data_IF_315384743023
#
_entry.id   IF_315384743023
#
_cell.length_a   1.000
_cell.length_b   1.000
_cell.length_c   1.000
_cell.angle_alpha   90.00
_cell.angle_beta   90.00
_cell.angle_gamma   90.00
#
_symmetry.space_group_name_H-M   'P 1'
#
loop_
_entity.id
_entity.type
_entity.pdbx_description
1 polymer ?
#
# COMPACT_ATOMS: atom_id res chain seq x y z
N UNK A 1 11.05 -73.41 7.31
CA UNK A 1 11.24 -72.22 8.56
C UNK A 1 11.16 -71.03 7.39
N UNK A 2 12.02 -71.11 5.87
CA UNK A 2 11.95 -69.70 5.51
C UNK A 2 11.20 -69.54 4.53
N UNK A 3 10.13 -69.85 4.66
CA UNK A 3 8.82 -69.39 3.98
C UNK A 3 7.51 -69.08 4.51
N UNK A 4 7.71 -69.04 5.76
CA UNK A 4 6.89 -68.64 6.78
C UNK A 4 7.20 -67.16 7.18
N UNK A 5 8.21 -67.45 7.24
CA UNK A 5 8.81 -65.24 7.27
C UNK A 5 8.08 -64.59 6.31
N UNK A 6 8.44 -65.16 5.01
CA UNK A 6 8.69 -64.11 3.72
C UNK A 6 6.92 -63.42 3.37
N UNK A 7 5.57 -64.85 4.27
CA UNK A 7 4.45 -64.28 4.17
C UNK A 7 4.34 -63.12 5.61
N UNK A 8 4.88 -63.60 6.72
CA UNK A 8 4.92 -62.37 7.55
C UNK A 8 5.52 -60.84 7.16
N UNK A 9 6.31 -60.97 6.13
CA UNK A 9 7.16 -59.82 5.91
C UNK A 9 6.23 -58.97 5.26
N UNK A 10 5.59 -59.74 4.42
CA UNK A 10 4.26 -59.39 3.25
C UNK A 10 3.42 -58.72 4.10
N UNK A 11 3.04 -59.44 4.99
CA UNK A 11 1.72 -58.93 6.02
C UNK A 11 2.09 -57.94 6.47
N UNK A 12 3.27 -57.50 7.39
CA UNK A 12 3.38 -56.37 8.10
C UNK A 12 3.60 -55.44 7.07
N UNK A 13 4.36 -55.30 6.17
CA UNK A 13 4.45 -54.00 5.46
C UNK A 13 3.26 -53.66 4.58
N UNK A 14 1.96 -54.69 4.21
CA UNK A 14 1.09 -54.20 3.77
C UNK A 14 0.02 -53.42 4.55
N UNK A 15 0.17 -53.82 6.42
CA UNK A 15 -0.23 -53.47 7.09
C UNK A 15 0.26 -51.86 7.73
N UNK A 16 1.53 -52.00 7.27
CA UNK A 16 2.42 -50.64 7.93
C UNK A 16 2.12 -49.44 6.41
N UNK A 17 1.83 -49.94 5.15
CA UNK A 17 1.53 -49.19 4.39
C UNK A 17 0.12 -48.66 4.41
N UNK A 18 -1.17 -49.38 4.95
CA UNK A 18 -1.96 -48.85 5.24
C UNK A 18 -2.51 -48.29 6.20
N UNK A 19 -1.84 -48.19 7.57
CA UNK A 19 -1.51 -47.18 7.94
C UNK A 19 -1.20 -45.97 7.87
N UNK A 20 0.30 -46.09 7.23
CA UNK A 20 0.62 -44.84 6.74
C UNK A 20 -0.10 -43.77 5.71
N UNK A 21 -1.36 -45.00 4.92
CA UNK A 21 -2.02 -43.84 3.82
C UNK A 21 -2.88 -43.16 4.47
N UNK A 22 -3.37 -43.95 5.74
CA UNK A 22 -4.23 -43.63 6.61
C UNK A 22 -4.04 -41.81 7.80
N UNK A 23 -2.54 -42.50 7.95
CA UNK A 23 -1.97 -41.00 9.04
C UNK A 23 -1.90 -39.90 8.07
N UNK A 24 -1.17 -40.31 6.56
CA UNK A 24 -0.34 -38.96 5.88
C UNK A 24 -0.44 -38.40 4.44
N UNK A 25 -1.65 -39.31 4.33
CA UNK A 25 -2.10 -38.46 3.10
C UNK A 25 -3.62 -37.88 3.02
N UNK A 26 -4.20 -38.06 4.00
CA UNK A 26 -5.67 -37.12 3.98
C UNK A 26 -5.33 -36.09 4.12
N UNK A 27 -4.13 -35.33 4.29
CA UNK A 27 -3.88 -33.84 4.72
C UNK A 27 -3.63 -32.51 3.45
N UNK A 28 -3.22 -33.67 2.40
CA UNK A 28 -2.81 -32.83 1.43
C UNK A 28 -3.59 -32.27 0.56
N UNK A 29 -4.56 -32.38 0.72
CA UNK A 29 -6.28 -31.45 -0.05
C UNK A 29 -7.05 -30.70 0.82
N UNK A 30 -6.77 -29.72 0.83
CA UNK A 30 -7.25 -28.53 1.06
C UNK A 30 -7.37 -27.72 2.18
N UNK A 31 -6.74 -28.11 3.44
CA UNK A 31 -7.02 -27.59 4.89
C UNK A 31 -6.08 -26.66 5.41
N UNK A 32 -4.57 -26.62 4.34
CA UNK A 32 -3.92 -25.19 4.82
C UNK A 32 -3.49 -24.46 3.10
N UNK A 33 -4.21 -23.95 3.06
CA UNK A 33 -3.81 -22.23 1.83
C UNK A 33 -3.17 -21.43 3.36
N UNK A 34 -1.83 -21.71 3.33
CA UNK A 34 -1.08 -20.72 3.41
C UNK A 34 -0.73 -19.45 2.73
N UNK A 35 -1.68 -18.48 2.81
CA UNK A 35 -1.53 -17.69 1.64
C UNK A 35 -0.39 -16.56 2.35
N UNK A 36 0.78 -16.39 2.67
CA UNK A 36 2.00 -15.99 2.71
C UNK A 36 1.49 -13.76 2.01
N UNK A 37 1.00 -13.30 2.50
CA UNK A 37 0.73 -12.03 1.92
C UNK A 37 0.69 -10.83 2.83
N UNK A 38 1.10 -9.54 2.33
CA UNK A 38 1.26 -8.42 2.90
C UNK A 38 -0.55 -8.22 3.04
N UNK A 39 -1.08 -7.62 4.09
CA UNK A 39 -2.17 -6.42 4.04
C UNK A 39 -1.46 -5.60 2.88
N UNK A 40 -2.44 -5.00 2.26
CA UNK A 40 -2.45 -4.04 1.27
C UNK A 40 -3.43 -2.94 1.13
N UNK A 41 -3.55 -1.82 1.09
CA UNK A 41 -4.54 -0.99 0.59
C UNK A 41 -4.21 0.13 -0.67
N UNK A 42 -5.33 0.28 -1.60
CA UNK A 42 -4.75 0.99 -2.27
C UNK A 42 -5.42 2.98 -1.53
N UNK A 43 -4.24 3.77 -1.90
CA UNK A 43 -4.70 5.13 -1.68
C UNK A 43 -4.05 6.06 -2.81
N UNK A 44 -5.32 6.89 -2.49
CA UNK A 44 -5.75 8.12 -3.94
C UNK A 44 -5.27 9.15 -2.87
N UNK A 45 -4.86 10.41 -3.19
CA UNK A 45 -4.54 11.70 -2.64
C UNK A 45 -4.80 11.85 -4.28
N UNK A 46 -5.91 12.90 -4.30
CA UNK A 46 -5.98 14.58 -5.02
C UNK A 46 -6.57 15.51 -4.40
N UNK A 47 -6.58 16.79 -5.50
CA UNK A 47 -6.46 18.23 -4.69
C UNK A 47 -6.08 19.01 -5.69
N UNK A 48 -6.07 20.73 -5.11
CA UNK A 48 -5.58 21.75 -5.80
C UNK A 48 -4.47 22.29 -5.06
N UNK A 49 -3.47 23.08 -5.68
CA UNK A 49 -2.05 23.82 -4.89
C UNK A 49 -2.48 25.31 -5.44
N UNK A 50 -2.69 25.72 -4.52
CA UNK A 50 -3.42 27.40 -4.53
C UNK A 50 -2.53 28.03 -3.99
N UNK A 51 -1.82 29.67 -3.91
CA UNK A 51 -1.60 30.71 -3.38
C UNK A 51 -2.26 30.55 -2.57
N UNK A 52 -2.09 31.88 -1.40
CA UNK A 52 -3.08 32.77 -0.42
C UNK A 52 -4.09 33.06 -0.77
N UNK A 53 -4.24 33.54 -1.90
CA UNK A 53 -5.30 34.77 -2.55
C UNK A 53 -6.05 33.37 -3.82
N UNK A 54 -5.52 32.59 -3.75
CA UNK A 54 -7.02 31.51 -4.43
C UNK A 54 -6.30 31.24 -5.73
N UNK A 55 -5.24 31.82 -5.97
CA UNK A 55 -4.09 31.63 -7.60
C UNK A 55 -4.01 30.24 -7.80
N UNK A 56 -4.09 29.33 -8.84
CA UNK A 56 -3.34 28.29 -9.20
C UNK A 56 -2.10 28.11 -8.90
N UNK A 57 -1.30 27.35 -8.67
CA UNK A 57 0.36 27.16 -8.38
C UNK A 57 0.26 25.98 -9.71
N UNK A 58 1.41 25.97 -10.35
CA UNK A 58 1.33 25.29 -11.59
C UNK A 58 2.83 24.97 -11.28
N UNK A 59 3.17 23.57 -11.46
CA UNK A 59 4.32 22.91 -11.80
C UNK A 59 5.38 22.79 -10.04
N UNK A 60 4.27 22.77 -8.83
CA UNK A 60 4.88 22.15 -7.72
C UNK A 60 4.51 21.02 -7.67
N UNK A 61 6.05 20.31 -7.13
CA UNK A 61 6.08 19.15 -6.88
C UNK A 61 5.79 18.32 -5.57
N UNK A 62 4.40 17.34 -5.99
CA UNK A 62 3.67 16.97 -4.70
C UNK A 62 4.34 15.27 -4.61
N UNK A 63 4.46 14.76 -3.65
CA UNK A 63 4.92 13.48 -2.96
C UNK A 63 4.14 12.95 -2.21
N UNK A 64 3.70 11.54 -2.28
CA UNK A 64 2.81 10.95 -1.41
C UNK A 64 4.12 9.37 -0.88
N UNK A 65 3.88 9.70 0.87
CA UNK A 65 4.55 8.57 1.27
C UNK A 65 4.51 8.44 2.17
N UNK A 66 5.92 7.88 3.32
CA UNK A 66 5.71 7.66 4.40
C UNK A 66 6.97 8.20 5.07
N UNK A 67 6.83 8.66 6.37
CA UNK A 67 7.39 9.22 7.12
C UNK A 67 8.31 10.75 7.24
N UNK A 68 8.73 11.54 8.15
CA UNK A 68 8.64 12.64 8.00
C UNK A 68 9.58 13.05 6.54
N UNK A 69 9.10 13.92 5.67
CA UNK A 69 10.28 14.15 4.28
C UNK A 69 10.44 12.84 3.45
N UNK A 70 9.44 12.16 3.60
CA UNK A 70 9.65 10.48 3.34
C UNK A 70 10.56 9.83 3.23
N UNK A 71 11.23 10.20 4.27
CA UNK A 71 12.33 8.90 5.04
C UNK A 71 12.26 7.71 5.07
N UNK A 72 11.27 7.24 5.08
CA UNK A 72 10.31 5.55 5.06
C UNK A 72 10.37 5.06 3.66
N UNK A 73 9.57 5.93 2.80
CA UNK A 73 8.74 5.66 1.89
C UNK A 73 8.40 6.69 0.75
N UNK A 74 8.89 6.82 -0.73
CA UNK A 74 8.39 7.35 -1.16
C UNK A 74 7.60 6.74 -2.36
N UNK A 75 6.24 7.02 -2.82
CA UNK A 75 5.46 6.05 -3.09
C UNK A 75 5.21 6.54 -4.39
N UNK A 76 5.12 8.24 -4.55
CA UNK A 76 4.17 8.75 -6.03
C UNK A 76 4.99 10.01 -6.43
N UNK A 77 4.95 10.32 -7.24
CA UNK A 77 5.07 12.20 -7.28
C UNK A 77 4.69 12.45 -8.54
N UNK A 78 4.00 13.64 -8.51
CA UNK A 78 2.97 14.08 -9.80
C UNK A 78 3.94 15.69 -9.52
N UNK A 79 4.01 16.81 -10.29
CA UNK A 79 3.85 18.02 -10.62
C UNK A 79 2.20 18.59 -10.78
N UNK A 80 1.76 19.70 -10.25
CA UNK A 80 0.96 20.74 -10.84
C UNK A 80 0.32 21.04 -11.60
N UNK A 81 -0.80 20.39 -12.73
CA UNK A 81 -1.21 21.27 -13.88
C UNK A 81 -1.25 23.06 -13.72
N UNK A 82 -1.32 23.76 -15.06
CA UNK A 82 -1.55 24.83 -15.19
C UNK A 82 -3.03 25.18 -14.31
N UNK A 83 -3.74 24.26 -13.77
CA UNK A 83 -4.66 24.82 -13.19
C UNK A 83 -4.83 24.47 -11.82
N UNK A 84 -3.11 23.89 -11.36
CA UNK A 84 -3.38 23.86 -9.64
C UNK A 84 -3.67 22.10 -8.84
N UNK A 85 -4.19 21.67 -10.13
CA UNK A 85 -4.53 19.89 -9.76
C UNK A 85 -3.29 19.03 -10.08
N UNK A 86 -3.35 18.21 -9.03
CA UNK A 86 -2.53 17.06 -8.62
C UNK A 86 -3.20 15.81 -8.23
N UNK A 87 -2.92 14.83 -8.55
CA UNK A 87 -3.10 13.61 -8.54
C UNK A 87 -1.93 12.56 -7.74
N UNK A 88 -2.08 11.81 -6.28
CA UNK A 88 -0.80 10.78 -6.49
C UNK A 88 -1.29 9.23 -6.05
N UNK A 89 -0.87 8.61 -5.85
CA UNK A 89 -1.75 7.40 -5.52
C UNK A 89 -0.02 6.29 -4.66
N UNK A 90 -1.01 5.40 -3.87
CA UNK A 90 0.46 4.47 -3.16
C UNK A 90 -0.66 3.06 -2.78
N UNK A 91 0.18 1.74 -2.95
CA UNK A 91 -0.69 0.94 -2.83
C UNK A 91 0.68 0.72 -1.67
N UNK A 92 -0.06 0.25 -0.32
CA UNK A 92 0.92 -0.42 0.51
C UNK A 92 0.28 -0.51 2.12
N UNK A 93 0.83 -0.96 3.12
CA UNK A 93 0.20 -1.28 4.39
C UNK A 93 -0.87 -0.94 5.00
N UNK A 94 -2.03 -1.62 5.32
CA UNK A 94 -3.19 -0.28 6.20
C UNK A 94 -3.17 0.15 6.95
N UNK A 95 -2.59 1.45 6.59
CA UNK A 95 -2.24 2.08 7.78
C UNK A 95 -3.25 3.72 7.83
N UNK A 96 -3.65 4.07 8.91
CA UNK A 96 -3.83 5.00 8.92
C UNK A 96 -3.78 6.60 8.50
N UNK A 97 -2.52 7.01 8.17
CA UNK A 97 -2.11 7.72 7.67
C UNK A 97 -1.02 8.04 6.80
N UNK A 98 -0.60 8.79 5.46
CA UNK A 98 0.39 8.81 4.62
C UNK A 98 1.10 10.27 4.66
N UNK A 99 2.19 10.47 4.21
CA UNK A 99 2.56 12.01 4.72
C UNK A 99 2.62 12.70 2.70
N UNK A 100 1.81 13.79 3.01
CA UNK A 100 1.92 14.65 1.44
C UNK A 100 3.04 15.72 1.42
N UNK A 101 4.39 15.38 0.82
CA UNK A 101 5.16 16.85 0.78
C UNK A 101 4.58 17.65 -0.35
N UNK A 102 5.12 18.48 -0.46
CA UNK A 102 4.57 19.90 -1.36
C UNK A 102 6.03 20.30 -1.51
N UNK A 103 6.95 20.80 -2.92
CA UNK A 103 7.66 21.67 -2.97
C UNK A 103 7.54 22.59 -4.22
N UNK A 104 8.19 23.90 -3.73
CA UNK A 104 8.10 24.51 -4.96
C UNK A 104 9.78 24.15 -5.32
N UNK A 105 10.23 23.43 -6.54
CA UNK A 105 11.18 23.47 -6.78
C UNK A 105 11.61 23.95 -9.05
N UNK A 106 10.59 25.04 -8.98
CA UNK A 106 11.02 25.62 -10.65
C UNK A 106 11.54 26.81 -9.61
N UNK A 107 11.97 27.12 -8.92
CA UNK A 107 12.62 28.69 -8.25
C UNK A 107 11.38 29.79 -8.56
N UNK A 108 11.75 30.70 -9.63
CA UNK A 108 10.81 32.19 -9.13
C UNK A 108 10.13 32.08 -10.30
N UNK A 109 9.82 30.98 -11.13
CA UNK A 109 9.68 30.80 -12.14
C UNK A 109 7.46 30.99 -12.56
N UNK A 110 7.04 30.31 -11.45
CA UNK A 110 5.81 30.47 -11.17
C UNK A 110 5.01 31.06 -9.80
N UNK A 111 6.34 31.61 -9.03
CA UNK A 111 6.74 32.60 -7.81
C UNK A 111 7.35 31.49 -6.88
N UNK A 112 7.43 32.10 -6.06
CA UNK A 112 8.67 31.37 -4.70
C UNK A 112 7.33 31.10 -3.74
N UNK A 113 7.51 29.76 -3.46
CA UNK A 113 6.68 29.04 -2.50
C UNK A 113 7.33 28.26 -1.28
N UNK A 114 7.08 28.22 0.26
CA UNK A 114 7.23 27.37 1.13
C UNK A 114 7.17 25.76 1.10
N UNK A 115 8.12 25.39 1.31
CA UNK A 115 7.16 23.57 1.24
C UNK A 115 6.85 23.47 2.57
N UNK A 116 6.06 22.54 2.47
CA UNK A 116 5.02 22.08 3.08
C UNK A 116 4.73 20.38 3.32
N UNK A 117 4.58 19.92 4.54
CA UNK A 117 4.19 18.61 4.71
C UNK A 117 2.88 18.57 5.82
N UNK A 118 1.62 17.45 4.36
CA UNK A 118 0.18 16.97 5.33
C UNK A 118 0.35 15.89 5.74
N UNK A 119 -0.06 15.70 6.86
CA UNK A 119 -0.55 14.50 6.66
C UNK A 119 -1.84 13.84 6.96
N UNK A 120 -2.13 12.87 5.94
CA UNK A 120 -3.01 12.35 5.43
C UNK A 120 -4.27 11.44 5.85
N UNK A 121 -5.24 11.57 6.58
CA UNK A 121 -5.19 10.36 7.09
C UNK A 121 -6.62 9.74 6.38
N UNK A 122 -6.72 8.60 7.20
CA UNK A 122 -7.77 7.88 6.44
C UNK A 122 -8.71 7.14 6.59
N UNK A 123 -9.96 7.41 7.21
CA UNK A 123 -10.84 7.28 8.20
C UNK A 123 -12.12 5.73 6.94
N UNK A 124 -12.52 5.15 8.04
CA UNK A 124 -13.26 4.35 7.54
C UNK A 124 -14.23 4.87 6.21
N UNK A 125 -14.63 6.22 6.27
CA UNK A 125 -15.52 6.82 5.15
C UNK A 125 -15.21 7.01 4.00
N UNK A 126 -13.42 7.03 3.70
CA UNK A 126 -13.00 7.41 2.69
C UNK A 126 -12.28 6.04 2.18
N UNK A 127 -12.82 4.84 2.37
CA UNK A 127 -12.68 3.64 1.55
C UNK A 127 -14.26 3.64 0.48
N UNK A 128 -13.93 3.97 -0.54
CA UNK A 128 -14.90 3.77 -1.59
C UNK A 128 -15.26 2.49 -2.14
N UNK A 129 -13.95 1.86 -2.18
CA UNK A 129 -14.23 0.29 -2.17
C UNK A 129 -13.51 -1.04 -1.31
N UNK A 130 -14.07 -2.16 -0.81
CA UNK A 130 -13.57 -2.94 0.24
C UNK A 130 -13.20 -3.46 -0.86
N UNK A 131 -12.03 -4.02 0.16
CA UNK A 131 -11.01 -5.01 0.16
C UNK A 131 -11.97 -6.48 -0.51
N UNK A 132 -11.36 -7.93 -0.98
CA UNK A 132 -11.75 -8.79 -1.29
C UNK A 132 -10.70 -9.70 -0.82
N UNK A 133 -10.67 -10.91 -0.05
CA UNK A 133 -9.87 -11.80 0.36
C UNK A 133 -9.28 -11.52 1.90
N UNK A 134 -7.98 -11.82 1.92
CA UNK A 134 -7.89 -11.38 3.99
C UNK A 134 -6.28 -10.63 4.10
N UNK A 135 -6.10 -9.97 2.68
CA UNK A 135 -4.76 -9.08 2.42
C UNK A 135 -5.48 -8.46 1.63
N UNK A 136 -6.47 -7.74 1.19
CA UNK A 136 -6.25 -5.98 0.60
C UNK A 136 -7.40 -5.52 1.29
N UNK A 137 -7.21 -4.50 2.07
CA UNK A 137 -8.10 -4.10 2.99
C UNK A 137 -9.06 -2.99 2.13
N UNK A 138 -8.83 -2.76 0.91
CA UNK A 138 -9.84 -2.13 0.02
C UNK A 138 -9.31 -0.60 -0.70
N UNK A 139 -9.97 0.45 -1.26
CA UNK A 139 -9.49 1.68 -1.78
C UNK A 139 -9.83 2.68 -1.03
N UNK A 140 -9.12 3.52 -0.47
CA UNK A 140 -9.74 4.72 0.05
C UNK A 140 -8.99 6.48 -0.98
N UNK A 141 -9.86 7.02 -1.23
CA UNK A 141 -9.86 8.20 -1.71
C UNK A 141 -9.51 9.56 -0.43
N UNK A 142 -8.98 10.65 -0.65
CA UNK A 142 -9.12 11.59 -0.30
C UNK A 142 -9.04 12.93 -0.87
N UNK A 143 -9.48 13.77 -1.09
CA UNK A 143 -9.05 15.44 -1.70
C UNK A 143 -8.47 16.12 -0.57
N UNK A 144 -7.36 16.74 -0.27
CA UNK A 144 -6.33 17.50 0.05
C UNK A 144 -6.42 18.85 -0.54
N UNK A 145 -6.81 19.98 -0.64
CA UNK A 145 -6.75 21.29 -1.34
C UNK A 145 -5.51 21.93 -0.10
N UNK A 146 -4.23 22.52 -0.71
CA UNK A 146 -3.07 22.92 -0.20
C UNK A 146 -2.90 24.42 -1.21
N UNK A 147 -2.85 25.39 0.09
CA UNK A 147 -2.83 26.92 -0.04
C UNK A 147 -1.10 26.92 1.03
N UNK A 148 -0.33 27.84 -0.57
CA UNK A 148 1.04 27.58 -0.14
C UNK A 148 1.27 29.51 0.57
N UNK A 149 1.97 29.13 1.25
CA UNK A 149 3.10 30.95 1.70
C UNK A 149 3.90 31.34 0.95
N UNK A 150 3.66 32.36 0.15
CA UNK A 150 4.96 33.04 -0.52
C UNK A 150 6.54 32.73 0.41
N UNK A 151 7.31 32.42 0.33
CA UNK A 151 8.88 32.55 0.84
C UNK A 151 9.17 34.41 0.74
N UNK A 152 9.65 34.41 1.92
CA UNK A 152 9.80 36.19 2.43
C UNK A 152 11.15 36.25 1.40
N UNK A 153 11.31 37.25 0.97
CA UNK A 153 12.78 37.83 0.00
C UNK A 153 13.07 38.48 0.94
N UNK A 154 14.50 37.76 1.57
CA UNK A 154 15.53 37.88 2.50
C UNK A 154 16.25 39.04 1.96
#
# INVERSE_FOLDING_TARGET
MKKLNRKLIRGTNWALAGILSLLGFSGCNGIIRVEYGSPNADYKVSGRVTDEQGTPVPDVKVQLGKGEQLHYASFDSTRTGQDGHYSVSANYLPIGALDLVISDTDGEANGSFENDTIHVTFESEDYYKRGKGDWYEGAAKKEVNVKLKAKKKS
#
